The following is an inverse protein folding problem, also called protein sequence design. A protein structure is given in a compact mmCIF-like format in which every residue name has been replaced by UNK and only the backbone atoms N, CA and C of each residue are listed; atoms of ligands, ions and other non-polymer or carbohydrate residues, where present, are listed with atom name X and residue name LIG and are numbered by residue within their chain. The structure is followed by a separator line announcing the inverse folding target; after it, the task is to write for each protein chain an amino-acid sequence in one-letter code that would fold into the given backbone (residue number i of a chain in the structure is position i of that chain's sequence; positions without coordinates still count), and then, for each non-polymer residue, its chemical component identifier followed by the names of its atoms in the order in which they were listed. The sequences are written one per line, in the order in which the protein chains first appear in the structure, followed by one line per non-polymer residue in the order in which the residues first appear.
data_IF_937741755568
#
_entry.id   IF_937741755568
#
_cell.length_a   1.000
_cell.length_b   1.000
_cell.length_c   1.000
_cell.angle_alpha   90.00
_cell.angle_beta   90.00
_cell.angle_gamma   90.00
#
_symmetry.space_group_name_H-M   'P 1'
#
loop_
_entity.id
_entity.type
_entity.pdbx_description
1 polymer ?
#
# COMPACT_ATOMS: atom_id res chain seq x y z
N UNK A 1 1.20 8.44 22.46
CA UNK A 1 1.54 7.39 21.18
C UNK A 1 0.90 7.45 19.82
N UNK A 2 0.63 7.33 18.80
CA UNK A 2 -0.23 7.33 17.86
C UNK A 2 -0.76 6.14 17.12
N UNK A 3 -1.78 6.00 17.00
CA UNK A 3 -2.87 4.81 16.55
C UNK A 3 -2.65 4.64 14.97
N UNK A 4 -2.59 3.85 14.36
CA UNK A 4 -2.55 3.13 13.22
C UNK A 4 -4.56 2.48 12.69
N UNK A 5 -4.85 2.84 11.30
CA UNK A 5 -6.26 2.00 11.40
C UNK A 5 -5.72 0.66 11.12
N UNK A 6 -5.11 -0.07 10.70
CA UNK A 6 -4.84 -1.28 10.48
C UNK A 6 -3.22 -1.53 10.44
N UNK A 7 -2.72 -2.71 11.11
CA UNK A 7 -1.59 -3.10 11.59
C UNK A 7 -1.30 -4.67 11.16
N UNK A 8 -0.07 -4.99 10.05
CA UNK A 8 0.25 -5.88 10.03
C UNK A 8 1.65 -5.90 10.21
N UNK A 9 1.89 -6.57 11.42
CA UNK A 9 3.18 -6.41 11.85
C UNK A 9 3.69 -7.92 12.14
N UNK A 10 4.44 -8.44 11.55
CA UNK A 10 4.93 -9.70 12.01
C UNK A 10 6.81 -9.76 12.21
N UNK A 11 7.02 -10.50 13.96
CA UNK A 11 8.14 -10.48 14.44
C UNK A 11 8.94 -11.73 14.35
N UNK A 12 8.24 -12.94 13.48
CA UNK A 12 8.64 -14.28 13.10
C UNK A 12 8.55 -14.06 11.66
N UNK A 13 9.89 -15.58 11.69
CA UNK A 13 9.62 -15.99 10.15
C UNK A 13 8.79 -15.97 9.55
N UNK A 14 7.93 -16.22 9.95
CA UNK A 14 6.56 -16.96 9.17
C UNK A 14 6.13 -15.87 8.30
N UNK A 15 5.78 -14.58 8.29
CA UNK A 15 5.80 -13.46 7.52
C UNK A 15 4.23 -13.53 7.91
N UNK A 16 3.56 -12.12 7.43
CA UNK A 16 2.17 -11.90 7.85
C UNK A 16 1.93 -12.31 5.84
N UNK A 17 1.05 -13.37 6.09
CA UNK A 17 1.24 -13.42 4.38
C UNK A 17 -0.55 -13.62 3.83
N UNK A 18 -0.44 -13.38 2.78
CA UNK A 18 -1.67 -13.70 1.65
C UNK A 18 -3.15 -12.96 2.99
N UNK A 19 -2.93 -11.95 3.68
CA UNK A 19 -4.27 -11.61 3.79
C UNK A 19 -5.14 -10.89 2.74
N UNK A 20 -6.28 -10.42 3.24
CA UNK A 20 -6.77 -9.52 2.49
C UNK A 20 -7.43 -8.16 3.41
N UNK A 21 -7.53 -7.37 3.23
CA UNK A 21 -7.89 -6.15 3.72
C UNK A 21 -8.43 -5.13 3.05
N UNK A 22 -9.92 -5.11 2.71
CA UNK A 22 -11.47 -5.22 1.91
C UNK A 22 -12.20 -4.70 3.10
N UNK A 23 -13.14 -3.38 2.44
CA UNK A 23 -14.13 -3.18 2.41
C UNK A 23 -14.83 -2.16 3.92
N UNK A 24 -13.13 -1.66 4.29
CA UNK A 24 -13.35 -0.93 5.46
C UNK A 24 -12.80 0.63 5.52
N UNK A 25 -14.04 1.50 6.30
CA UNK A 25 -13.46 2.68 6.35
C UNK A 25 -12.49 2.81 7.41
N UNK A 26 -11.13 3.74 6.78
CA UNK A 26 -10.31 3.88 7.47
C UNK A 26 -10.09 5.52 7.79
N UNK A 27 -10.02 5.72 8.74
CA UNK A 27 -10.22 7.36 8.79
C UNK A 27 -9.59 8.06 10.32
N UNK A 28 -9.17 9.64 9.94
CA UNK A 28 -8.28 10.20 11.45
C UNK A 28 -7.78 9.23 12.22
N UNK A 29 -6.76 8.56 11.66
CA UNK A 29 -6.02 7.79 12.30
C UNK A 29 -4.47 8.77 12.70
N UNK A 30 -3.61 8.71 13.92
CA UNK A 30 -2.94 9.47 13.57
C UNK A 30 -1.66 9.24 13.03
N UNK A 31 -1.33 7.90 12.61
CA UNK A 31 -0.64 7.67 11.88
C UNK A 31 -0.68 6.94 10.59
N UNK A 32 -0.37 6.41 9.70
CA UNK A 32 -0.84 5.41 8.55
C UNK A 32 -2.32 4.40 8.58
N UNK A 33 -2.79 4.48 7.34
CA UNK A 33 -4.16 3.99 7.43
C UNK A 33 -4.03 2.40 7.48
N UNK A 34 -3.25 2.41 6.88
CA UNK A 34 -2.78 0.79 6.80
C UNK A 34 -1.34 0.74 6.78
N UNK A 35 -0.32 0.19 7.66
CA UNK A 35 1.11 -0.28 7.43
C UNK A 35 1.01 -1.85 7.67
N UNK A 36 2.22 -2.17 6.78
CA UNK A 36 2.22 -3.58 6.46
C UNK A 36 3.69 -3.39 6.74
N UNK A 37 4.22 -4.40 7.54
CA UNK A 37 5.64 -4.15 8.63
C UNK A 37 6.07 -5.82 8.43
N UNK A 38 7.68 -5.78 8.08
CA UNK A 38 8.19 -7.19 8.10
C UNK A 38 8.78 -7.41 6.75
N UNK A 39 9.97 -8.26 6.50
CA UNK A 39 10.75 -8.40 5.20
C UNK A 39 9.81 -9.56 5.01
N UNK A 40 9.24 -10.95 5.55
CA UNK A 40 8.34 -11.90 5.11
C UNK A 40 7.02 -11.46 4.59
N UNK A 41 6.78 -10.23 5.10
CA UNK A 41 5.00 -10.26 4.31
C UNK A 41 4.26 -9.43 3.08
N UNK A 42 4.96 -10.31 2.38
CA UNK A 42 4.14 -10.80 1.36
C UNK A 42 2.96 -10.98 0.99
N UNK A 43 2.39 -10.68 -0.18
CA UNK A 43 1.16 -11.01 -1.17
C UNK A 43 -0.40 -10.63 0.08
N UNK A 44 -0.01 -9.97 0.83
CA UNK A 44 -1.02 -9.07 1.38
C UNK A 44 -1.60 -7.97 0.46
N UNK A 45 -3.13 -8.70 0.00
CA UNK A 45 -4.34 -7.82 -0.61
C UNK A 45 -4.81 -6.64 0.15
N UNK A 46 -4.82 -5.81 -0.51
CA UNK A 46 -5.33 -4.36 0.08
C UNK A 46 -6.16 -3.51 -1.02
N UNK A 47 -7.68 -3.58 -0.78
CA UNK A 47 -8.27 -3.42 -2.54
C UNK A 47 -9.75 -3.20 -1.60
N UNK A 48 -10.39 -2.01 -2.41
CA UNK A 48 -11.96 -2.10 -2.22
C UNK A 48 -11.89 -1.91 -0.50
N UNK A 49 -11.25 -0.69 -0.06
CA UNK A 49 -11.14 -0.23 1.04
C UNK A 49 -12.38 0.88 0.80
N UNK A 50 -13.49 1.62 1.59
CA UNK A 50 -14.42 2.50 1.03
C UNK A 50 -13.84 3.77 1.15
N UNK A 51 -12.68 3.86 2.18
CA UNK A 51 -12.22 5.28 2.11
C UNK A 51 -10.58 5.06 3.29
N UNK A 52 -9.73 5.46 2.89
CA UNK A 52 -8.90 5.71 3.18
C UNK A 52 -8.17 7.03 3.21
N UNK A 53 -8.54 8.11 4.20
CA UNK A 53 -7.97 9.56 4.34
C UNK A 53 -8.24 9.93 6.01
N UNK A 54 -8.09 10.98 5.56
CA UNK A 54 -7.78 12.42 6.72
C UNK A 54 -6.87 11.70 8.19
N UNK A 55 -6.07 10.89 7.51
CA UNK A 55 -4.79 10.23 8.40
C UNK A 55 -3.61 10.71 8.47
N UNK A 56 -2.93 10.89 9.47
CA UNK A 56 -1.49 11.58 10.11
C UNK A 56 -0.57 10.80 9.43
N UNK A 57 -0.63 9.88 9.19
CA UNK A 57 0.74 9.18 7.79
C UNK A 57 0.12 8.80 6.10
N UNK A 58 0.46 7.73 5.68
CA UNK A 58 0.10 7.92 4.53
C UNK A 58 -1.11 6.94 4.83
N UNK A 59 -2.04 6.66 3.33
CA UNK A 59 -3.02 5.79 3.51
C UNK A 59 -2.57 4.40 3.52
N UNK A 60 -1.84 3.71 2.62
CA UNK A 60 -1.18 2.67 2.61
C UNK A 60 0.29 3.34 2.99
N UNK A 61 0.91 2.30 4.15
CA UNK A 61 3.04 2.08 3.86
C UNK A 61 2.92 0.55 4.01
N UNK A 62 4.09 0.46 3.25
CA UNK A 62 4.60 -0.38 3.03
C UNK A 62 5.96 -0.43 3.57
N UNK A 63 6.46 -0.82 4.76
CA UNK A 63 7.32 -0.10 5.72
C UNK A 63 7.19 0.73 7.14
N UNK A 64 6.14 1.24 7.49
CA UNK A 64 5.66 2.04 8.14
C UNK A 64 6.61 3.01 8.70
N UNK A 65 7.53 3.72 7.38
CA UNK A 65 8.97 4.67 7.41
C UNK A 65 8.25 6.06 6.07
N UNK A 66 7.06 5.84 6.15
CA UNK A 66 6.44 7.27 4.60
C UNK A 66 6.76 6.61 3.70
N UNK A 67 6.45 7.55 2.78
CA UNK A 67 6.80 7.50 1.01
C UNK A 67 8.25 6.49 1.12
N UNK A 68 8.03 5.54 0.70
CA UNK A 68 9.23 4.77 -0.42
C UNK A 68 9.35 5.27 -1.74
N UNK A 69 10.71 6.14 -2.29
CA UNK A 69 10.43 5.95 -3.22
C UNK A 69 10.47 4.79 -4.70
N UNK A 70 9.65 5.02 -5.73
CA UNK A 70 9.78 4.29 -6.87
C UNK A 70 11.11 3.83 -7.33
N UNK A 71 11.20 2.68 -8.06
CA UNK A 71 12.10 2.35 -8.22
C UNK A 71 12.01 1.81 -9.98
N UNK A 72 13.25 1.60 -10.65
CA UNK A 72 12.63 1.16 -12.26
C UNK A 72 12.77 -0.30 -11.93
N UNK A 73 11.13 -0.43 -12.49
CA UNK A 73 10.99 -2.14 -12.62
C UNK A 73 10.90 -2.66 -11.18
N UNK A 74 10.52 -2.23 -10.20
CA UNK A 74 10.03 -2.55 -9.12
C UNK A 74 10.80 -3.86 -8.77
N UNK A 75 11.80 -3.75 -8.19
CA UNK A 75 13.00 -4.85 -7.91
C UNK A 75 12.96 -5.03 -6.43
N UNK A 76 12.47 -4.21 -6.04
CA UNK A 76 12.77 -4.50 -4.69
C UNK A 76 12.06 -5.13 -3.46
N UNK A 77 12.49 -5.23 -2.31
CA UNK A 77 12.13 -6.85 -1.45
C UNK A 77 11.79 -6.23 0.33
N UNK A 78 10.64 -6.87 0.61
CA UNK A 78 10.19 -6.49 1.73
C UNK A 78 8.45 -6.75 1.81
N UNK A 79 7.95 -6.35 2.60
CA UNK A 79 6.17 -6.20 2.65
C UNK A 79 5.71 -5.93 1.57
N UNK A 80 4.96 -6.77 0.97
CA UNK A 80 4.53 -6.74 -0.24
C UNK A 80 5.52 -6.35 -1.86
N UNK A 81 6.66 -7.12 -1.58
CA UNK A 81 7.63 -6.07 -2.18
C UNK A 81 8.10 -4.33 -2.78
N UNK A 82 7.71 -4.19 -1.87
CA UNK A 82 7.46 -2.64 -1.22
C UNK A 82 6.55 -2.07 -2.57
N UNK A 83 6.24 -2.26 -3.47
CA UNK A 83 5.80 -2.09 -4.79
C UNK A 83 5.45 -0.42 -4.54
N UNK A 84 6.03 -0.09 -5.93
CA UNK A 84 5.59 1.00 -6.48
C UNK A 84 4.75 1.72 -6.47
N UNK A 85 3.85 2.73 -6.67
CA UNK A 85 2.57 3.60 -6.93
C UNK A 85 2.51 4.25 -7.71
N UNK A 86 1.23 4.42 -8.15
CA UNK A 86 0.95 5.55 -9.06
C UNK A 86 1.23 6.80 -9.29
N UNK A 87 2.26 7.05 -10.22
CA UNK A 87 2.39 8.56 -10.32
C UNK A 87 1.66 9.56 -10.96
N UNK A 88 0.71 10.38 -10.76
CA UNK A 88 -0.06 11.36 -12.03
C UNK A 88 0.94 11.89 -12.63
N UNK A 89 0.75 12.17 -13.50
CA UNK A 89 1.18 12.98 -14.97
C UNK A 89 0.06 13.57 -15.35
N UNK A 90 -1.23 13.61 -15.25
CA UNK A 90 -1.84 15.14 -15.77
C UNK A 90 -3.46 14.82 -15.02
N UNK A 91 -3.74 15.85 -14.69
CA UNK A 91 -5.41 15.92 -14.68
C UNK A 91 -6.37 16.81 -15.31
N UNK A 92 -7.08 16.42 -16.62
CA UNK A 92 -8.05 17.35 -17.16
C UNK A 92 -9.34 16.55 -17.31
N UNK A 93 -9.92 17.58 -16.58
CA UNK A 93 -11.40 17.42 -16.01
C UNK A 93 -11.40 16.33 -15.17
N UNK A 94 -12.59 15.24 -15.92
CA UNK A 94 -12.77 13.85 -15.10
C UNK A 94 -11.50 12.86 -15.28
N UNK A 95 -10.35 12.75 -16.02
CA UNK A 95 -9.76 12.08 -17.05
C UNK A 95 -8.15 12.12 -15.97
N UNK A 96 -7.40 11.23 -15.31
CA UNK A 96 -6.54 11.12 -14.34
C UNK A 96 -5.53 10.56 -15.09
N UNK A 97 -4.28 10.83 -15.25
CA UNK A 97 -3.23 10.32 -16.66
C UNK A 97 -2.11 9.84 -15.02
N UNK A 98 -1.49 8.85 -15.57
CA UNK A 98 -0.70 8.60 -14.63
C UNK A 98 0.09 7.35 -14.95
N UNK A 99 1.38 7.18 -14.20
CA UNK A 99 2.18 5.85 -15.13
C UNK A 99 2.20 4.73 -13.29
N UNK A 100 2.47 3.79 -13.94
CA UNK A 100 2.95 2.72 -12.53
C UNK A 100 4.00 1.84 -13.54
N UNK A 101 4.86 2.26 -12.68
CA UNK A 101 6.33 1.40 -13.40
C UNK A 101 6.03 0.18 -12.21
N UNK A 102 5.70 -0.98 -12.34
CA UNK A 102 5.55 -2.39 -11.38
C UNK A 102 6.50 -3.64 -12.07
N UNK A 103 6.72 -4.81 -11.47
CA UNK A 103 6.90 -6.17 -11.67
C UNK A 103 5.72 -6.29 -12.24
N UNK A 104 6.06 -7.18 -13.82
CA UNK A 104 4.69 -7.43 -14.72
C UNK A 104 4.03 -8.25 -13.49
N UNK A 105 2.90 -8.76 -13.79
CA UNK A 105 1.97 -9.78 -12.95
C UNK A 105 0.85 -10.18 -14.52
N UNK A 106 1.56 -11.70 -14.67
CA UNK A 106 0.32 -12.56 -15.75
C UNK A 106 -0.54 -12.41 -15.29
N UNK A 107 -1.17 -12.08 -13.91
CA UNK A 107 -3.30 -11.99 -13.87
C UNK A 107 -3.30 -10.78 -13.85
N UNK A 108 -2.50 -9.04 -14.32
CA UNK A 108 -2.76 -8.29 -14.64
C UNK A 108 -2.98 -7.56 -13.17
N UNK A 109 -3.56 -6.12 -13.19
CA UNK A 109 -3.62 -5.56 -11.63
C UNK A 109 -4.85 -5.11 -11.61
N UNK A 110 -4.94 -4.80 -10.19
CA UNK A 110 -6.33 -4.05 -10.15
C UNK A 110 -6.23 -2.81 -9.56
N UNK A 111 -6.88 -1.75 -10.47
CA UNK A 111 -6.93 -0.57 -9.89
C UNK A 111 -8.14 -0.25 -9.45
N UNK A 112 -7.97 0.01 -8.21
CA UNK A 112 -9.42 0.75 -7.59
C UNK A 112 -9.28 2.46 -7.02
N UNK A 113 -10.50 2.60 -7.25
CA UNK A 113 -10.51 4.92 -7.18
C UNK A 113 -11.55 4.81 -6.11
#
# INVERSE_FOLDING_TARGET
MGLWGIRLNSTTAGGITNNVITGNTITGNSRDGIAVIGAGAQNNAIYANTSISGNGGLGIDLLDNGVTPNDAGDVDTGPNGVQNFPVVTSISGNTVKFVLDTSANTNGFRIDF
#
